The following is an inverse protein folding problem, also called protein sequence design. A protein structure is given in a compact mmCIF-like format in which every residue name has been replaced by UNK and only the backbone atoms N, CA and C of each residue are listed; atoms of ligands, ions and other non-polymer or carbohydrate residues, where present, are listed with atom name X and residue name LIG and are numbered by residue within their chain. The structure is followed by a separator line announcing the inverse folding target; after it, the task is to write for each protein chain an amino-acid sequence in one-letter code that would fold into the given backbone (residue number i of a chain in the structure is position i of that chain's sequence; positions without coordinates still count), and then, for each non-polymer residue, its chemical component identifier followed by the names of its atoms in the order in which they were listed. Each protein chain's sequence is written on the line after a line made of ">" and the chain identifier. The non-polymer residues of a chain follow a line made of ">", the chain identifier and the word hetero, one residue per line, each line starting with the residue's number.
data_IF_705284759571
#
_entry.id   IF_705284759571
#
_cell.length_a   1.000
_cell.length_b   1.000
_cell.length_c   1.000
_cell.angle_alpha   90.00
_cell.angle_beta   90.00
_cell.angle_gamma   90.00
#
_symmetry.space_group_name_H-M   'P 1'
#
loop_
_entity.id
_entity.type
_entity.pdbx_description
1 polymer ?
#
# COMPACT_ATOMS: atom_id res chain seq x y z
N UNK A 1 2.43 52.35 -70.67
CA UNK A 1 3.31 52.66 -70.43
C UNK A 1 3.39 51.70 -68.79
N UNK A 2 5.23 50.90 -68.42
CA UNK A 2 5.15 49.95 -67.23
C UNK A 2 4.64 48.69 -67.37
N UNK A 3 5.22 47.83 -67.87
CA UNK A 3 5.45 46.27 -68.02
C UNK A 3 6.42 46.00 -66.65
N UNK A 4 5.82 44.79 -66.43
CA UNK A 4 6.84 43.78 -65.92
C UNK A 4 6.48 43.11 -64.85
N UNK A 5 6.62 41.40 -64.48
CA UNK A 5 6.20 40.59 -63.49
C UNK A 5 7.02 40.80 -62.15
N UNK A 6 6.34 39.96 -61.20
CA UNK A 6 5.41 38.64 -61.30
C UNK A 6 5.42 38.55 -59.92
N UNK A 7 4.83 37.38 -58.87
CA UNK A 7 3.99 35.73 -59.66
C UNK A 7 3.38 35.28 -58.20
N UNK A 8 2.21 34.60 -58.78
CA UNK A 8 1.49 33.59 -58.62
C UNK A 8 0.79 33.95 -57.01
N UNK A 9 -0.50 33.62 -56.73
CA UNK A 9 -0.93 32.57 -57.12
C UNK A 9 -2.54 32.27 -56.64
N UNK A 10 -3.23 31.02 -56.41
CA UNK A 10 -4.88 30.71 -56.64
C UNK A 10 -5.44 31.28 -57.38
N UNK A 11 -6.42 30.45 -58.33
CA UNK A 11 -7.94 30.23 -58.11
C UNK A 11 -8.42 28.84 -59.55
N UNK A 12 -8.63 27.72 -59.12
CA UNK A 12 -8.88 26.67 -59.40
C UNK A 12 -10.35 25.69 -58.73
N UNK A 13 -11.29 26.54 -58.25
CA UNK A 13 -12.13 25.07 -58.00
C UNK A 13 -12.47 24.07 -58.84
N UNK A 14 -12.62 22.67 -58.38
CA UNK A 14 -13.59 21.79 -59.03
C UNK A 14 -14.21 20.82 -57.45
N UNK A 15 -15.07 20.33 -57.87
CA UNK A 15 -15.57 19.30 -56.46
C UNK A 15 -15.30 17.72 -56.54
N UNK A 16 -14.90 17.48 -55.27
CA UNK A 16 -15.01 16.00 -55.09
C UNK A 16 -15.87 15.83 -54.14
N UNK A 17 -17.45 15.16 -53.88
CA UNK A 17 -18.10 14.48 -53.05
C UNK A 17 -17.10 13.11 -52.42
N UNK A 18 -16.72 13.10 -51.37
CA UNK A 18 -16.21 11.78 -50.73
C UNK A 18 -17.42 11.49 -49.07
N UNK A 19 -17.73 10.55 -49.46
CA UNK A 19 -18.83 9.83 -47.99
C UNK A 19 -17.54 9.13 -47.23
N UNK A 20 -17.99 10.51 -46.08
CA UNK A 20 -17.09 10.29 -45.11
C UNK A 20 -17.63 9.44 -43.71
N UNK A 21 -17.16 7.59 -44.69
CA UNK A 21 -17.22 6.95 -43.28
C UNK A 21 -16.18 7.06 -42.43
N UNK A 22 -16.08 8.03 -40.92
CA UNK A 22 -14.80 7.96 -40.73
C UNK A 22 -14.90 6.85 -39.86
N UNK A 23 -14.42 5.64 -40.19
CA UNK A 23 -13.88 4.63 -39.31
C UNK A 23 -12.61 5.10 -38.39
N UNK A 24 -13.37 5.48 -37.35
CA UNK A 24 -12.36 6.03 -36.31
C UNK A 24 -11.97 4.76 -35.82
N UNK A 25 -10.67 3.97 -36.26
CA UNK A 25 -10.03 2.70 -35.88
C UNK A 25 -9.56 3.52 -34.35
N UNK A 26 -10.08 4.14 -33.46
CA UNK A 26 -9.31 4.21 -32.45
C UNK A 26 -8.36 2.82 -31.99
N UNK A 27 -7.03 3.21 -32.30
CA UNK A 27 -5.73 2.41 -31.64
C UNK A 27 -5.59 2.82 -30.47
N UNK A 28 -6.02 1.40 -29.87
CA UNK A 28 -6.19 1.42 -28.59
C UNK A 28 -4.70 1.51 -27.97
N UNK A 29 -3.49 2.11 -28.34
CA UNK A 29 -2.07 1.98 -28.54
C UNK A 29 -2.12 2.69 -27.13
N UNK A 30 -2.56 2.13 -26.31
CA UNK A 30 -1.74 2.60 -24.55
C UNK A 30 -0.34 2.22 -24.65
N UNK A 31 0.16 3.34 -24.87
CA UNK A 31 2.12 3.59 -24.81
C UNK A 31 2.47 3.80 -23.82
N UNK A 32 2.17 2.96 -22.84
CA UNK A 32 2.95 3.20 -21.57
C UNK A 32 4.16 3.29 -22.33
N UNK A 33 5.23 4.19 -21.37
CA UNK A 33 6.51 4.63 -21.86
C UNK A 33 7.21 3.44 -20.88
N UNK A 34 7.97 2.13 -21.93
CA UNK A 34 8.33 0.71 -21.16
C UNK A 34 9.60 1.57 -20.54
N UNK A 35 9.41 1.58 -18.79
CA UNK A 35 10.75 1.80 -18.13
C UNK A 35 10.61 0.58 -17.59
N UNK A 36 11.16 -0.52 -18.32
CA UNK A 36 11.55 -1.58 -17.96
C UNK A 36 10.48 -2.83 -17.21
N UNK A 37 9.61 -2.42 -16.68
CA UNK A 37 8.76 -3.49 -15.80
C UNK A 37 9.07 -4.72 -16.63
N UNK A 38 9.02 -5.58 -15.52
CA UNK A 38 9.39 -7.16 -15.24
C UNK A 38 8.60 -8.17 -14.73
N UNK A 39 8.27 -8.30 -15.20
CA UNK A 39 6.68 -9.40 -14.93
C UNK A 39 6.93 -10.72 -14.66
N UNK A 40 6.01 -11.43 -14.48
CA UNK A 40 5.55 -13.13 -13.84
C UNK A 40 6.91 -13.81 -15.32
N UNK A 41 7.71 -14.63 -14.85
CA UNK A 41 8.73 -15.01 -15.76
C UNK A 41 9.96 -14.66 -16.52
N UNK A 42 9.51 -12.90 -16.06
CA UNK A 42 11.19 -12.27 -16.60
C UNK A 42 12.38 -12.18 -15.77
N UNK A 43 13.53 -12.02 -16.63
CA UNK A 43 14.73 -12.11 -16.27
C UNK A 43 15.01 -10.96 -15.53
N UNK A 44 15.68 -11.29 -14.32
CA UNK A 44 15.94 -9.91 -13.52
C UNK A 44 17.05 -10.57 -12.38
N UNK A 45 17.72 -9.51 -12.08
CA UNK A 45 19.06 -9.92 -10.95
C UNK A 45 19.19 -9.49 -9.90
N UNK A 46 19.81 -10.32 -8.99
CA UNK A 46 19.92 -10.32 -7.59
C UNK A 46 21.15 -9.96 -7.37
N UNK A 47 21.58 -8.92 -6.64
CA UNK A 47 22.40 -8.28 -5.89
C UNK A 47 23.24 -8.50 -4.73
N UNK A 48 24.72 -8.63 -5.32
CA UNK A 48 25.15 -9.43 -3.97
C UNK A 48 27.13 -9.35 -4.44
N UNK A 49 27.72 -10.16 -4.08
CA UNK A 49 29.37 -10.08 -4.40
C UNK A 49 29.72 -10.68 -5.37
N UNK A 50 28.52 -11.38 -6.08
CA UNK A 50 28.67 -11.70 -7.17
C UNK A 50 27.28 -11.25 -8.22
N UNK A 51 27.12 -10.89 -9.50
CA UNK A 51 26.20 -11.00 -10.37
C UNK A 51 24.99 -12.25 -10.46
N UNK A 52 24.16 -12.55 -9.80
CA UNK A 52 23.44 -13.73 -10.77
C UNK A 52 22.00 -13.16 -11.16
N UNK A 53 22.02 -13.71 -12.10
CA UNK A 53 20.01 -13.61 -12.95
C UNK A 53 19.31 -14.59 -11.92
N UNK A 54 18.02 -14.19 -12.32
CA UNK A 54 16.97 -14.65 -11.57
C UNK A 54 16.32 -14.48 -12.61
N UNK A 55 14.83 -15.30 -11.77
CA UNK A 55 13.39 -14.92 -12.46
C UNK A 55 12.37 -14.55 -11.76
N UNK A 56 12.05 -13.81 -12.14
CA UNK A 56 10.22 -13.01 -11.45
C UNK A 56 9.42 -13.99 -11.76
N UNK A 57 9.22 -14.38 -10.23
CA UNK A 57 8.07 -15.27 -9.47
C UNK A 57 7.27 -15.02 -8.56
N UNK A 58 5.99 -14.78 -8.33
CA UNK A 58 5.00 -15.04 -7.12
C UNK A 58 6.02 -15.35 -6.00
N UNK A 59 6.23 -14.81 -5.06
CA UNK A 59 6.77 -14.49 -4.01
C UNK A 59 7.02 -16.79 -3.11
N UNK A 60 5.26 -16.91 -3.57
CA UNK A 60 5.54 -18.96 -3.09
C UNK A 60 5.52 -19.12 -3.58
N UNK A 61 6.47 -19.22 -5.23
CA UNK A 61 6.74 -19.98 -5.92
C UNK A 61 8.17 -20.35 -6.34
N UNK A 62 9.05 -19.40 -4.91
CA UNK A 62 10.43 -19.56 -5.12
C UNK A 62 11.14 -20.14 -4.66
N UNK A 63 12.21 -21.16 -4.99
CA UNK A 63 12.91 -21.60 -4.22
C UNK A 63 14.25 -21.20 -3.11
N UNK A 64 14.64 -21.90 -2.33
CA UNK A 64 14.96 -21.77 -0.81
C UNK A 64 15.94 -20.40 -1.01
N UNK A 65 16.24 -19.48 -0.26
CA UNK A 65 17.15 -18.18 0.29
C UNK A 65 17.26 -17.13 -0.54
N UNK A 66 16.15 -16.58 -0.67
CA UNK A 66 16.26 -15.61 -1.61
C UNK A 66 16.90 -13.86 -0.92
N UNK A 67 16.98 -14.02 0.44
CA UNK A 67 16.62 -12.70 0.84
C UNK A 67 16.53 -11.19 0.21
N UNK A 68 16.43 -9.88 0.54
CA UNK A 68 15.58 -8.46 -0.09
C UNK A 68 16.13 -8.19 -0.90
N UNK A 69 17.29 -8.97 -1.58
CA UNK A 69 18.60 -8.19 -2.18
C UNK A 69 18.44 -8.38 -3.99
N UNK A 70 17.27 -8.64 -4.27
CA UNK A 70 16.76 -8.98 -5.77
C UNK A 70 16.11 -7.13 -6.65
N UNK A 71 16.49 -7.22 -7.86
CA UNK A 71 15.67 -6.06 -8.43
C UNK A 71 13.94 -6.36 -8.35
N UNK A 72 13.41 -5.58 -7.83
CA UNK A 72 11.97 -5.43 -8.24
C UNK A 72 11.04 -5.98 -9.38
N UNK A 73 10.49 -6.87 -9.03
CA UNK A 73 9.53 -7.42 -10.41
C UNK A 73 7.70 -6.52 -9.78
N UNK A 74 7.18 -6.62 -11.15
CA UNK A 74 5.65 -6.17 -11.09
C UNK A 74 4.74 -6.87 -10.65
N UNK A 75 3.69 -6.32 -10.04
CA UNK A 75 2.27 -7.47 -9.30
C UNK A 75 1.71 -8.17 -10.55
N UNK A 76 1.55 -9.90 -10.14
CA UNK A 76 0.92 -10.87 -11.08
C UNK A 76 -0.96 -10.47 -10.24
N UNK A 77 -1.45 -9.78 -10.74
CA UNK A 77 -3.11 -9.83 -10.23
C UNK A 77 -2.57 -9.24 -8.38
N UNK A 78 -3.06 -10.04 -7.53
CA UNK A 78 -2.82 -9.55 -6.66
C UNK A 78 -1.80 -10.16 -5.92
N UNK A 79 -0.83 -10.89 -6.58
CA UNK A 79 0.22 -11.21 -6.03
C UNK A 79 1.69 -10.73 -6.13
N UNK A 80 2.30 -10.53 -5.00
CA UNK A 80 3.66 -10.18 -5.24
C UNK A 80 4.65 -10.85 -6.18
N UNK A 81 5.29 -10.35 -7.33
CA UNK A 81 6.11 -11.23 -8.15
C UNK A 81 7.84 -10.66 -7.14
N UNK A 82 8.61 -11.01 -7.40
CA UNK A 82 9.70 -11.33 -6.57
C UNK A 82 11.08 -11.93 -7.43
N UNK A 83 12.22 -11.29 -7.29
CA UNK A 83 13.53 -11.62 -8.42
C UNK A 83 13.67 -13.44 -7.53
N UNK A 84 13.72 -14.54 -8.04
CA UNK A 84 13.99 -15.91 -7.98
C UNK A 84 15.06 -16.15 -8.11
N UNK A 85 16.15 -16.74 -7.49
CA UNK A 85 17.42 -17.56 -8.47
C UNK A 85 16.73 -18.82 -9.23
N UNK A 86 17.77 -19.16 -10.33
CA UNK A 86 17.09 -20.38 -10.80
C UNK A 86 17.70 -21.91 -10.08
N UNK A 87 18.30 -21.85 -9.30
CA UNK A 87 19.15 -22.80 -8.77
C UNK A 87 19.04 -22.73 -6.99
N UNK A 88 19.11 -23.07 -6.23
CA UNK A 88 19.02 -23.68 -4.71
C UNK A 88 20.07 -23.79 -4.25
N UNK A 89 20.47 -23.16 -3.93
CA UNK A 89 22.67 -23.05 -3.70
C UNK A 89 22.14 -23.66 -1.79
N UNK A 90 22.33 -25.25 -2.05
CA UNK A 90 22.25 -25.40 -0.54
C UNK A 90 21.41 -26.37 -0.08
N UNK A 91 21.37 -27.48 -0.89
CA UNK A 91 20.19 -28.40 -0.72
C UNK A 91 20.49 -29.56 0.84
N UNK A 92 20.36 -28.76 2.24
CA UNK A 92 20.92 -28.97 3.05
C UNK A 92 19.59 -30.10 3.60
N UNK A 93 19.81 -31.80 3.51
CA UNK A 93 18.57 -32.99 3.51
C UNK A 93 18.46 -32.52 5.85
N UNK A 94 18.00 -31.22 5.89
CA UNK A 94 17.47 -31.23 7.06
C UNK A 94 15.47 -30.72 7.35
N UNK A 95 15.03 -31.57 7.96
CA UNK A 95 13.14 -31.61 7.83
C UNK A 95 12.69 -29.99 7.83
N UNK A 96 13.56 -28.92 7.98
CA UNK A 96 13.20 -28.28 8.24
C UNK A 96 12.06 -27.74 7.43
N UNK A 97 10.84 -27.25 7.94
CA UNK A 97 9.94 -26.67 7.42
C UNK A 97 9.97 -25.04 6.40
N UNK A 98 9.79 -25.21 5.36
CA UNK A 98 10.26 -24.02 4.40
C UNK A 98 10.17 -22.37 5.02
N UNK A 99 11.48 -22.16 5.92
CA UNK A 99 11.43 -20.89 6.98
C UNK A 99 11.59 -19.61 5.95
N UNK A 100 11.93 -19.65 4.61
CA UNK A 100 11.69 -18.73 3.71
C UNK A 100 10.09 -18.20 3.28
N UNK A 101 9.18 -18.47 4.57
CA UNK A 101 7.81 -18.54 4.37
C UNK A 101 7.16 -17.06 4.42
N UNK A 102 5.94 -16.75 3.53
CA UNK A 102 4.88 -15.64 3.65
C UNK A 102 5.54 -14.10 3.81
N UNK A 103 4.77 -12.89 3.60
CA UNK A 103 4.93 -11.95 3.41
C UNK A 103 5.61 -11.68 4.96
N UNK A 104 6.59 -10.51 4.64
CA UNK A 104 7.51 -9.66 5.89
C UNK A 104 5.72 -9.56 6.80
N UNK A 105 4.59 -9.00 6.28
CA UNK A 105 3.29 -8.27 7.30
C UNK A 105 2.83 -9.60 7.62
N UNK A 106 2.86 -10.59 7.53
CA UNK A 106 2.62 -12.15 7.50
C UNK A 106 3.05 -12.92 8.60
N UNK A 107 4.56 -12.91 8.21
CA UNK A 107 5.60 -13.27 9.37
C UNK A 107 5.63 -12.34 10.52
N UNK A 108 5.61 -11.08 10.53
CA UNK A 108 5.67 -10.47 11.58
C UNK A 108 4.05 -10.45 13.00
N UNK A 109 2.99 -10.56 11.81
CA UNK A 109 1.26 -10.84 12.62
C UNK A 109 1.73 -12.14 12.85
N UNK A 110 1.78 -13.34 12.29
CA UNK A 110 1.85 -14.55 13.20
C UNK A 110 3.08 -14.66 14.39
N UNK A 111 3.98 -13.69 13.91
CA UNK A 111 4.56 -14.08 15.43
C UNK A 111 4.38 -13.10 16.62
N UNK A 112 3.26 -12.14 16.65
CA UNK A 112 2.54 -11.73 17.73
C UNK A 112 1.17 -12.49 18.29
N UNK A 113 0.73 -13.19 16.95
CA UNK A 113 -0.43 -14.03 17.76
C UNK A 113 0.58 -15.01 18.44
N UNK A 114 1.55 -15.28 18.42
CA UNK A 114 1.92 -16.57 19.55
C UNK A 114 2.54 -15.79 21.05
N UNK A 115 2.59 -14.65 20.84
CA UNK A 115 2.79 -13.78 22.34
C UNK A 115 1.50 -13.08 22.91
N UNK A 116 0.39 -13.00 22.23
CA UNK A 116 -0.67 -12.57 23.26
C UNK A 116 -1.71 -13.09 22.58
N UNK A 117 -2.58 -13.75 22.86
CA UNK A 117 -3.82 -14.62 22.15
C UNK A 117 -5.45 -14.27 22.97
N UNK A 118 -4.70 -12.95 23.61
CA UNK A 118 -5.78 -13.17 24.99
C UNK A 118 -6.55 -11.67 25.11
N UNK A 119 -6.47 -10.64 24.29
CA UNK A 119 -7.38 -9.32 24.49
C UNK A 119 -7.92 -9.03 23.42
N UNK A 120 -7.83 -9.32 22.24
CA UNK A 120 -8.89 -9.10 21.06
C UNK A 120 -10.62 -9.56 21.36
N UNK A 121 -11.16 -8.87 22.62
CA UNK A 121 -12.78 -9.42 22.36
C UNK A 121 -14.06 -9.13 21.61
N UNK A 122 -14.37 -9.70 21.06
CA UNK A 122 -15.76 -9.73 19.98
C UNK A 122 -16.74 -8.67 20.69
N UNK A 123 -16.44 -7.17 20.91
CA UNK A 123 -17.74 -6.68 21.90
C UNK A 123 -18.77 -6.34 20.64
N UNK A 124 -19.39 -7.16 20.40
CA UNK A 124 -20.84 -7.06 19.56
C UNK A 124 -21.92 -5.81 20.53
N UNK A 125 -21.46 -4.75 19.99
CA UNK A 125 -23.08 -4.24 19.82
C UNK A 125 -23.18 -2.94 19.08
N UNK A 126 -24.40 -2.24 18.77
CA UNK A 126 -24.74 -1.04 17.37
C UNK A 126 -24.51 0.19 18.26
N UNK A 127 -23.33 0.25 19.53
CA UNK A 127 -23.36 1.70 19.86
C UNK A 127 -21.58 1.72 20.08
N UNK A 128 -21.44 3.34 20.23
CA UNK A 128 -20.19 3.54 20.34
C UNK A 128 -19.15 3.30 21.43
N UNK A 129 -17.84 2.71 21.40
CA UNK A 129 -17.16 2.34 22.87
C UNK A 129 -15.98 2.80 22.72
N UNK A 130 -15.41 3.65 23.89
CA UNK A 130 -14.45 4.18 24.31
C UNK A 130 -13.15 2.72 24.04
N UNK A 131 -12.58 2.39 23.24
CA UNK A 131 -11.32 1.99 23.07
C UNK A 131 -10.33 2.03 24.31
N UNK A 132 -9.91 0.52 24.91
CA UNK A 132 -9.11 0.08 25.78
C UNK A 132 -7.42 0.51 25.48
N UNK A 133 -6.48 0.73 26.46
CA UNK A 133 -5.36 0.91 25.97
C UNK A 133 -4.55 -0.50 25.72
N UNK A 134 -3.86 -0.98 24.25
CA UNK A 134 -3.73 -2.03 23.89
C UNK A 134 -4.83 -2.60 23.13
N UNK A 135 -6.13 -2.16 23.24
CA UNK A 135 -7.23 -3.60 22.47
C UNK A 135 -6.51 -3.04 20.63
N UNK A 136 -5.90 -2.06 20.43
CA UNK A 136 -6.24 -1.49 18.94
C UNK A 136 -4.51 -1.78 19.10
N UNK A 137 -3.46 -2.47 19.18
CA UNK A 137 -2.34 -2.32 19.59
C UNK A 137 -1.49 -2.35 17.87
N UNK A 138 -2.03 -2.20 16.70
CA UNK A 138 -1.78 -1.53 15.12
C UNK A 138 -2.00 0.02 15.03
N UNK A 139 -3.26 0.67 15.81
CA UNK A 139 -4.01 1.26 15.36
C UNK A 139 -2.94 3.04 15.77
N UNK A 140 -2.45 3.37 14.49
CA UNK A 140 -1.51 5.08 14.60
C UNK A 140 -2.36 6.23 14.14
N UNK A 141 -2.09 6.78 15.01
CA UNK A 141 -2.55 8.61 14.27
C UNK A 141 -1.14 8.63 13.38
N UNK A 142 -1.92 9.79 11.96
CA UNK A 142 -1.20 10.25 11.37
C UNK A 142 -0.80 11.61 11.78
N UNK A 143 0.72 12.39 11.79
CA UNK A 143 0.51 13.32 12.28
C UNK A 143 1.18 14.00 11.12
N UNK A 144 1.05 15.70 10.89
CA UNK A 144 0.26 16.74 9.83
C UNK A 144 1.30 17.94 10.32
N UNK A 145 2.37 18.28 9.29
CA UNK A 145 2.80 19.69 9.16
C UNK A 145 2.11 20.86 9.13
N UNK A 146 2.13 21.76 9.40
CA UNK A 146 1.46 23.36 9.47
C UNK A 146 0.37 23.39 10.69
N UNK A 147 0.21 24.50 10.75
CA UNK A 147 -0.57 24.96 11.61
C UNK A 147 -2.42 24.38 11.22
N UNK A 148 -2.21 25.07 10.06
CA UNK A 148 -3.56 25.13 9.73
C UNK A 148 -4.63 23.75 9.24
N UNK A 149 -3.34 22.69 8.98
CA UNK A 149 -3.86 20.99 9.03
C UNK A 149 -3.99 20.16 10.48
N UNK A 150 -3.84 21.30 11.70
CA UNK A 150 -4.61 20.30 12.98
C UNK A 150 -5.74 20.04 13.22
N UNK A 151 -6.09 19.97 12.16
CA UNK A 151 -7.50 19.77 12.37
C UNK A 151 -7.72 18.11 11.47
N UNK A 152 -7.12 18.02 10.70
CA UNK A 152 -6.72 16.59 10.14
C UNK A 152 -6.41 15.69 10.93
N UNK A 153 -7.43 14.17 10.59
CA UNK A 153 -6.93 13.36 11.35
C UNK A 153 -7.06 12.03 10.47
N UNK A 154 -5.99 11.57 10.44
CA UNK A 154 -6.03 10.21 9.43
C UNK A 154 -5.73 8.91 10.06
N UNK A 155 -6.08 7.78 10.31
CA UNK A 155 -5.41 6.94 10.77
C UNK A 155 -4.64 6.33 9.93
N UNK A 156 -3.68 5.18 10.49
CA UNK A 156 -2.92 4.25 9.82
C UNK A 156 -2.82 2.80 10.64
N UNK A 157 -2.32 1.87 9.74
CA UNK A 157 -2.39 0.31 10.94
C UNK A 157 -0.77 -0.18 10.45
N UNK A 158 -0.38 -0.04 11.70
CA UNK A 158 1.02 -0.76 11.77
C UNK A 158 0.57 -2.57 11.07
N UNK A 159 1.55 -3.10 9.83
CA UNK A 159 1.71 -3.84 9.31
C UNK A 159 3.10 -4.33 9.48
N UNK A 160 4.23 -3.94 9.88
CA UNK A 160 5.62 -4.65 10.37
C UNK A 160 6.43 -3.68 10.99
N UNK A 161 6.87 -3.66 11.24
CA UNK A 161 8.07 -3.05 12.12
C UNK A 161 8.90 -2.10 11.52
N UNK A 162 8.88 -1.39 10.56
CA UNK A 162 8.91 -0.32 9.67
C UNK A 162 7.76 0.36 8.87
N UNK A 163 6.74 -0.52 8.41
CA UNK A 163 5.72 0.10 7.58
C UNK A 163 4.28 0.10 7.96
N UNK A 164 3.43 1.04 8.04
CA UNK A 164 2.19 1.41 8.36
C UNK A 164 1.32 1.68 6.74
N UNK A 165 -0.01 0.77 7.14
CA UNK A 165 -0.85 1.28 6.15
C UNK A 165 -1.78 2.13 5.90
N UNK A 166 -2.46 3.05 4.87
CA UNK A 166 -3.13 3.89 5.07
C UNK A 166 -3.62 4.51 3.86
N UNK A 167 -4.70 5.11 3.59
CA UNK A 167 -5.28 5.50 2.60
C UNK A 167 -4.57 6.58 1.72
N UNK A 168 -4.25 6.93 0.58
CA UNK A 168 -3.55 7.45 -0.40
C UNK A 168 -4.03 9.10 -0.13
N UNK A 169 -5.00 8.97 -0.35
CA UNK A 169 -5.46 10.59 0.49
C UNK A 169 -4.73 11.30 1.16
N UNK A 170 -5.11 10.37 2.38
CA UNK A 170 -4.05 11.49 3.64
C UNK A 170 -2.82 11.20 3.51
N UNK A 171 -2.38 11.32 2.18
CA UNK A 171 -1.12 10.92 2.21
C UNK A 171 -0.12 12.26 1.47
N UNK A 172 -1.40 12.37 -0.06
CA UNK A 172 -1.44 13.35 -1.19
C UNK A 172 -2.48 14.90 -1.07
N UNK A 173 -2.58 14.61 0.13
CA UNK A 173 -3.34 16.07 0.14
C UNK A 173 -2.80 16.58 1.48
N UNK A 174 -1.81 16.43 2.09
CA UNK A 174 -1.30 16.66 3.03
C UNK A 174 -0.16 16.13 3.63
N UNK A 175 1.00 17.00 3.82
CA UNK A 175 2.19 16.96 4.20
C UNK A 175 2.15 15.94 5.64
N UNK A 176 2.68 14.49 5.36
CA UNK A 176 3.11 14.59 6.93
C UNK A 176 4.45 13.48 7.43
N UNK A 177 4.02 14.47 8.89
CA UNK A 177 5.67 14.95 9.59
C UNK A 177 6.05 13.03 10.76
N UNK A 178 4.88 12.76 11.03
CA UNK A 178 5.46 11.79 12.18
C UNK A 178 4.10 10.40 12.23
N UNK A 179 3.96 9.77 12.66
CA UNK A 179 3.43 8.19 13.12
C UNK A 179 3.55 8.00 14.42
N UNK A 180 1.97 8.55 15.28
CA UNK A 180 2.24 7.98 17.15
C UNK A 180 1.67 6.62 16.84
N UNK A 181 1.95 5.87 17.84
CA UNK A 181 1.32 4.39 18.25
C UNK A 181 1.38 4.25 19.47
N UNK A 182 0.08 3.39 20.07
CA UNK A 182 0.61 2.73 21.76
C UNK A 182 -0.18 3.81 22.34
N UNK A 183 -1.36 4.40 21.99
CA UNK A 183 -2.41 4.99 22.02
C UNK A 183 -3.79 5.34 22.70
N UNK A 184 -4.38 5.99 23.58
CA UNK A 184 -6.05 6.15 23.43
C UNK A 184 -6.66 7.56 22.86
N UNK A 185 -5.74 8.72 23.76
CA UNK A 185 -5.91 9.71 23.92
C UNK A 185 -4.69 10.50 22.56
N UNK A 186 -5.23 11.32 21.89
CA UNK A 186 -4.32 12.08 20.54
C UNK A 186 -3.50 12.75 21.57
N UNK A 187 -3.88 13.62 22.88
CA UNK A 187 -3.27 14.54 23.83
C UNK A 187 -1.89 13.74 24.54
N UNK A 188 -2.44 12.30 24.39
CA UNK A 188 -1.06 11.35 25.47
C UNK A 188 0.33 12.26 24.61
N UNK A 189 1.40 12.27 25.52
CA UNK A 189 2.65 12.52 25.58
C UNK A 189 3.27 11.06 25.75
N UNK A 190 2.91 10.47 26.38
CA UNK A 190 4.17 8.68 26.64
C UNK A 190 3.99 8.43 25.03
N UNK A 191 2.56 8.44 24.48
CA UNK A 191 2.52 8.08 22.99
C UNK A 191 4.06 8.28 22.25
N UNK A 192 4.79 7.33 21.66
CA UNK A 192 5.89 7.44 20.69
C UNK A 192 5.71 7.67 19.42
N UNK A 193 6.50 9.06 18.72
CA UNK A 193 6.41 9.44 17.46
C UNK A 193 7.36 8.51 16.44
N UNK A 194 7.19 8.56 15.72
CA UNK A 194 8.10 7.84 14.79
C UNK A 194 8.12 8.72 13.22
N UNK A 195 9.32 9.12 12.70
CA UNK A 195 9.56 9.53 11.94
C UNK A 195 9.17 9.33 10.83
N UNK A 196 8.73 9.66 9.47
CA UNK A 196 8.62 9.31 8.07
C UNK A 196 9.78 9.31 7.54
N UNK A 197 9.83 7.95 6.77
CA UNK A 197 11.47 7.49 6.06
C UNK A 197 11.12 8.22 4.30
N UNK A 198 9.70 7.59 3.74
CA UNK A 198 9.50 7.91 2.54
C UNK A 198 7.55 7.10 2.64
N UNK A 199 6.84 7.56 1.81
CA UNK A 199 5.65 7.29 1.57
C UNK A 199 5.63 6.34 0.34
N UNK A 200 4.90 5.49 0.35
CA UNK A 200 4.47 4.77 -1.22
C UNK A 200 3.07 4.99 -1.36
N UNK A 201 2.83 5.48 -2.19
CA UNK A 201 1.52 5.40 -2.83
C UNK A 201 1.25 4.61 -4.11
N UNK A 202 0.09 4.27 -4.34
CA UNK A 202 -0.14 3.15 -5.23
C UNK A 202 -0.42 3.50 -6.39
N UNK A 203 0.43 3.00 -7.86
CA UNK A 203 0.47 3.69 -8.84
C UNK A 203 -0.67 4.31 -9.44
N UNK A 204 -1.57 3.44 -9.19
CA UNK A 204 -2.80 3.77 -10.05
C UNK A 204 -3.71 4.34 -8.83
N UNK A 205 -3.72 5.46 -8.06
CA UNK A 205 -4.39 6.64 -7.57
C UNK A 205 -3.97 7.25 -8.06
N UNK A 206 -5.97 7.43 -8.23
CA UNK A 206 -7.07 8.46 -8.77
C UNK A 206 -8.28 9.07 -8.45
N UNK A 207 -8.41 10.11 -7.76
CA UNK A 207 -9.87 10.65 -7.38
C UNK A 207 -10.16 9.78 -6.67
N UNK A 208 -9.70 8.88 -5.37
CA UNK A 208 -10.59 8.10 -4.33
C UNK A 208 -10.28 6.75 -5.28
N UNK A 209 -10.03 6.10 -6.64
CA UNK A 209 -9.91 4.92 -6.76
C UNK A 209 -8.00 4.56 -6.27
N UNK A 210 -8.32 3.27 -5.63
CA UNK A 210 -6.83 2.76 -5.23
C UNK A 210 -6.28 3.43 -4.06
N UNK A 211 -7.20 3.84 -3.32
CA UNK A 211 -6.60 4.69 -1.99
C UNK A 211 -5.89 3.82 -0.96
N UNK A 212 -4.96 3.85 -1.50
CA UNK A 212 -3.88 2.64 -0.69
C UNK A 212 -2.47 3.61 -0.55
N UNK A 213 -2.02 3.93 0.59
CA UNK A 213 -0.75 3.62 0.01
C UNK A 213 -0.04 3.24 1.72
N UNK A 214 1.63 3.22 1.40
CA UNK A 214 2.49 2.57 2.37
C UNK A 214 3.25 4.13 3.43
N UNK A 215 3.10 4.23 4.53
CA UNK A 215 4.28 5.06 5.37
C UNK A 215 5.32 4.33 5.88
N UNK A 216 6.63 4.05 5.18
CA UNK A 216 8.26 3.81 6.01
C UNK A 216 8.31 4.61 7.25
N UNK A 217 8.62 4.11 7.96
CA UNK A 217 9.70 4.93 9.59
C UNK A 217 10.90 4.44 9.32
N UNK A 218 11.53 5.93 9.64
CA UNK A 218 13.08 6.20 9.90
C UNK A 218 13.96 5.10 10.85
N UNK A 219 12.98 4.18 11.79
CA UNK A 219 13.26 3.33 12.99
C UNK A 219 12.28 2.02 13.14
N UNK A 220 12.54 1.22 13.69
CA UNK A 220 12.47 -0.16 13.73
C UNK A 220 11.46 0.44 14.91
N UNK A 221 9.96 0.08 14.60
CA UNK A 221 8.57 0.34 15.95
C UNK A 221 9.39 -0.64 16.94
N UNK A 222 9.39 -0.64 18.29
CA UNK A 222 9.73 -1.02 19.22
C UNK A 222 8.11 -2.29 19.47
N UNK A 223 8.12 -3.47 19.57
CA UNK A 223 6.86 -3.89 19.92
C UNK A 223 6.58 -3.48 21.47
N UNK A 224 5.21 -3.55 21.64
CA UNK A 224 5.42 -3.82 23.06
C UNK A 224 3.60 -4.45 23.23
N UNK A 225 3.06 -4.93 24.35
CA UNK A 225 1.68 -5.03 24.60
C UNK A 225 0.55 -3.84 24.09
N UNK A 226 1.42 -2.76 23.73
CA UNK A 226 0.04 -1.85 23.25
C UNK A 226 0.86 -1.25 21.95
N UNK A 227 1.48 -1.72 21.19
CA UNK A 227 2.09 -1.68 19.67
C UNK A 227 2.41 -3.18 19.68
N UNK A 228 1.88 -3.75 17.95
CA UNK A 228 1.87 -4.59 17.82
C UNK A 228 1.41 -4.77 16.22
N UNK A 229 1.69 -5.20 15.20
CA UNK A 229 0.91 -5.05 13.86
C UNK A 229 -0.20 -5.83 13.59
N UNK A 230 -1.13 -5.52 12.75
CA UNK A 230 -2.27 -6.43 11.86
C UNK A 230 -1.57 -6.85 10.62
N UNK A 231 -2.45 -8.04 10.64
CA UNK A 231 -2.89 -9.27 10.05
C UNK A 231 -3.32 -8.60 8.99
N UNK A 232 -2.83 -8.96 7.76
CA UNK A 232 -3.50 -8.60 6.60
C UNK A 232 -4.15 -9.76 5.55
N UNK A 233 -5.08 -9.68 5.25
CA UNK A 233 -6.39 -10.71 4.94
C UNK A 233 -6.02 -10.16 3.34
N UNK A 234 -5.35 -11.16 2.13
CA UNK A 234 -4.70 -11.02 1.02
C UNK A 234 -5.53 -11.90 -0.17
N UNK A 235 -6.21 -13.43 0.51
CA UNK A 235 -6.70 -14.09 -0.18
C UNK A 235 -8.40 -13.58 0.15
N UNK A 236 -9.28 -13.24 -1.10
CA UNK A 236 -10.44 -13.09 -0.78
C UNK A 236 -11.39 -14.18 -0.08
N UNK A 237 -10.76 -15.76 0.10
CA UNK A 237 -11.32 -16.98 1.37
C UNK A 237 -10.84 -16.38 2.52
N UNK A 238 -9.89 -15.65 2.71
CA UNK A 238 -9.36 -14.81 4.17
C UNK A 238 -10.53 -14.33 4.81
N UNK A 239 -11.45 -14.03 4.55
CA UNK A 239 -12.48 -13.13 5.39
C UNK A 239 -13.88 -13.94 4.84
N UNK A 240 -14.57 -14.86 5.62
CA UNK A 240 -15.42 -16.03 5.36
C UNK A 240 -16.82 -14.94 5.03
N UNK A 241 -18.00 -15.30 4.58
CA UNK A 241 -19.19 -14.99 4.47
C UNK A 241 -19.80 -14.20 5.65
N UNK A 242 -19.49 -14.27 6.97
CA UNK A 242 -20.09 -13.15 7.51
C UNK A 242 -19.22 -13.19 8.75
N UNK A 243 -19.03 -11.96 8.90
CA UNK A 243 -17.67 -11.41 9.51
C UNK A 243 -18.07 -9.96 10.38
N UNK A 244 -18.11 -9.94 11.59
CA UNK A 244 -18.74 -8.24 12.30
C UNK A 244 -17.90 -7.45 12.02
N UNK A 245 -17.20 -6.60 11.43
CA UNK A 245 -16.19 -5.37 10.65
C UNK A 245 -16.51 -4.36 11.89
N UNK A 246 -15.23 -3.89 12.73
CA UNK A 246 -14.86 -3.51 13.50
C UNK A 246 -14.60 -2.17 13.26
N UNK A 247 -15.29 -0.97 13.07
CA UNK A 247 -14.45 0.26 12.86
C UNK A 247 -13.87 1.07 13.66
N UNK A 248 -12.58 1.48 13.64
CA UNK A 248 -12.15 2.37 15.32
C UNK A 248 -11.51 3.83 14.64
N UNK A 249 -11.65 4.44 15.53
CA UNK A 249 -10.42 5.80 15.59
C UNK A 249 -10.81 7.31 15.77
N UNK A 250 -10.21 7.84 15.83
CA UNK A 250 -10.03 9.47 16.33
C UNK A 250 -11.36 10.69 16.02
N UNK A 251 -12.38 9.46 14.92
CA UNK A 251 -12.93 10.81 13.81
C UNK A 251 -14.33 11.39 15.02
N UNK A 252 -14.60 11.98 13.78
CA UNK A 252 -15.79 13.32 14.15
C UNK A 252 -16.99 12.21 14.63
N UNK A 253 -17.64 12.73 15.53
CA UNK A 253 -19.07 12.18 15.84
C UNK A 253 -20.33 12.87 14.99
N UNK A 254 -21.27 12.29 15.33
CA UNK A 254 -22.65 12.53 14.46
C UNK A 254 -22.77 14.06 14.83
N UNK A 255 -22.48 14.89 16.00
CA UNK A 255 -23.14 16.10 16.16
C UNK A 255 -21.61 16.85 15.70
N UNK A 256 -20.89 16.68 15.24
CA UNK A 256 -19.19 17.56 14.38
C UNK A 256 -18.49 16.96 15.56
N UNK A 257 -18.77 16.77 16.70
CA UNK A 257 -17.35 16.62 18.01
C UNK A 257 -16.07 15.87 17.36
N UNK A 258 -15.20 16.52 17.48
CA UNK A 258 -13.68 15.88 17.46
C UNK A 258 -13.82 15.05 18.58
N UNK A 259 -13.25 13.76 18.49
CA UNK A 259 -12.61 12.92 19.66
C UNK A 259 -11.26 13.26 19.70
N UNK A 260 -10.94 13.17 20.96
CA UNK A 260 -9.39 12.99 21.15
C UNK A 260 -8.82 11.49 21.62
N UNK A 261 -10.14 10.70 22.28
CA UNK A 261 -10.16 9.64 22.60
C UNK A 261 -10.32 8.78 21.17
N UNK A 262 -9.74 7.70 21.59
CA UNK A 262 -9.77 6.17 19.97
C UNK A 262 -11.62 5.74 21.07
N UNK A 263 -12.12 5.37 19.99
CA UNK A 263 -13.37 4.78 19.77
C UNK A 263 -13.33 3.60 19.04
N UNK A 264 -14.40 2.57 19.28
CA UNK A 264 -14.66 1.35 18.29
C UNK A 264 -16.11 1.18 18.32
N UNK A 265 -16.76 1.04 17.14
CA UNK A 265 -18.16 0.46 16.91
C UNK A 265 -17.77 -0.53 15.96
N UNK A 266 -18.82 -1.41 16.19
CA UNK A 266 -19.17 -2.73 15.06
C UNK A 266 -20.28 -2.74 14.19
N UNK A 267 -19.88 -2.54 12.80
CA UNK A 267 -20.60 -2.88 11.45
C UNK A 267 -21.23 -4.27 11.09
N UNK A 268 -22.10 -4.18 11.40
CA UNK A 268 -22.96 -5.47 10.91
C UNK A 268 -23.29 -5.21 9.30
N UNK A 269 -23.14 -6.05 8.47
CA UNK A 269 -23.45 -6.74 7.30
C UNK A 269 -25.06 -7.31 7.13
#
# INVERSE_FOLDING_TARGET
>A
MGHHHATSWILAVWIVLLTGAVVAVVAADTIFPDEGGRYEHDTCSLTGSMPRTGICRKAADCPRGIHSKGERCEFSGNHAVVCCPERAVGAGSDGSANRYQSRISKQECENFERLDSSNLTDHISGLKFRAELGEFPFMALVEFDGKDNAHVKCGAALISKRFLLTAAHCTRDYNISSVRLGMVETKDREATPYDVRQIVVHPGYKTRRNDIALIEVTKDVASTRFIQPICLNTDLLDIGSTVNLTIMGWGVDANDNRADTLFKATVKE
#
